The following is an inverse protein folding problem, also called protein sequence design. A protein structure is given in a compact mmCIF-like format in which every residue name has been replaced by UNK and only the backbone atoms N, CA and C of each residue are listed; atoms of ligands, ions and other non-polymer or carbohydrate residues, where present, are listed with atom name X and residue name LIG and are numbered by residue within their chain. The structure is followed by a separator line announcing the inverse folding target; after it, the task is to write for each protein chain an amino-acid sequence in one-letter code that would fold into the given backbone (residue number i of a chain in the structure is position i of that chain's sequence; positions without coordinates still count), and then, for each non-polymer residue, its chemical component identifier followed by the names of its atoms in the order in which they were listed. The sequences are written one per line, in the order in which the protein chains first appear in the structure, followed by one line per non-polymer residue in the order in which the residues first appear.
data_IF_936910069310
#
_entry.id   IF_936910069310
#
_cell.length_a   1.000
_cell.length_b   1.000
_cell.length_c   1.000
_cell.angle_alpha   90.00
_cell.angle_beta   90.00
_cell.angle_gamma   90.00
#
_symmetry.space_group_name_H-M   'P 1'
#
loop_
_entity.id
_entity.type
_entity.pdbx_description
1 polymer ?
#
# COMPACT_ATOMS: atom_id res chain seq x y z
N UNK A 1 -37.28 3.86 -27.64
CA UNK A 1 -36.89 4.96 -28.19
C UNK A 1 -36.68 6.28 -27.70
N UNK A 2 -36.99 6.51 -26.52
CA UNK A 2 -37.52 7.72 -25.61
C UNK A 2 -36.07 7.61 -24.82
N UNK A 3 -35.08 6.60 -24.24
CA UNK A 3 -34.14 6.75 -23.57
C UNK A 3 -32.83 7.32 -24.25
N UNK A 4 -33.15 7.60 -25.45
CA UNK A 4 -31.80 8.31 -26.49
C UNK A 4 -31.82 9.70 -26.83
N UNK A 5 -33.28 10.31 -25.76
CA UNK A 5 -33.07 12.09 -26.42
C UNK A 5 -32.57 12.34 -25.06
N UNK A 6 -32.79 11.67 -23.67
CA UNK A 6 -32.57 12.37 -22.67
C UNK A 6 -30.80 13.00 -22.69
N UNK A 7 -29.96 11.96 -22.99
CA UNK A 7 -28.27 11.99 -23.02
C UNK A 7 -28.02 13.21 -23.99
N UNK A 8 -28.68 13.32 -25.28
CA UNK A 8 -28.05 14.28 -25.95
C UNK A 8 -28.72 15.82 -25.17
N UNK A 9 -29.36 15.84 -24.54
CA UNK A 9 -29.68 17.22 -24.30
C UNK A 9 -29.00 17.78 -22.83
N UNK A 10 -28.05 16.86 -22.09
CA UNK A 10 -27.37 17.69 -21.20
C UNK A 10 -26.22 17.40 -21.70
N UNK A 11 -25.20 17.11 -22.30
CA UNK A 11 -23.88 16.95 -23.44
C UNK A 11 -23.67 18.72 -23.91
N UNK A 12 -24.65 19.35 -23.78
CA UNK A 12 -24.36 20.22 -24.49
C UNK A 12 -24.86 21.84 -24.03
N UNK A 13 -24.58 21.74 -22.19
CA UNK A 13 -25.44 22.90 -21.48
C UNK A 13 -23.68 23.01 -19.91
N UNK A 14 -22.75 22.53 -20.58
CA UNK A 14 -21.04 22.50 -19.68
C UNK A 14 -20.10 22.75 -20.53
N UNK A 15 -19.85 22.98 -21.67
CA UNK A 15 -19.18 23.47 -22.52
C UNK A 15 -18.99 24.98 -22.77
N UNK A 16 -20.19 25.75 -21.83
CA UNK A 16 -19.93 27.51 -21.92
C UNK A 16 -19.86 27.97 -20.66
N UNK A 17 -18.76 27.87 -19.97
CA UNK A 17 -18.74 28.55 -18.46
C UNK A 17 -17.15 29.04 -18.38
N UNK A 18 -16.53 30.51 -19.09
CA UNK A 18 -15.29 31.33 -18.34
C UNK A 18 -14.31 30.53 -17.57
N UNK A 19 -13.38 30.67 -18.76
CA UNK A 19 -12.63 32.06 -19.38
C UNK A 19 -12.77 33.04 -18.37
N UNK A 20 -11.39 33.38 -18.39
CA UNK A 20 -10.65 34.85 -18.10
C UNK A 20 -10.90 35.15 -16.45
N UNK A 21 -9.64 35.37 -15.76
CA UNK A 21 -9.78 36.32 -14.77
C UNK A 21 -7.98 36.27 -14.30
N UNK A 22 -7.23 36.80 -14.98
CA UNK A 22 -6.02 36.72 -15.19
C UNK A 22 -5.59 38.64 -14.71
N UNK A 23 -6.00 39.52 -14.01
CA UNK A 23 -5.09 40.61 -14.02
C UNK A 23 -4.99 41.27 -12.51
N UNK A 24 -3.46 41.16 -12.65
CA UNK A 24 -3.13 42.29 -11.85
C UNK A 24 -3.34 43.17 -10.67
N UNK A 25 -2.90 42.96 -9.33
CA UNK A 25 -2.84 44.15 -8.26
C UNK A 25 -1.28 44.39 -7.85
N UNK A 26 -0.64 45.43 -7.80
CA UNK A 26 1.14 45.82 -8.09
C UNK A 26 0.93 46.66 -7.00
N UNK A 27 2.16 46.84 -6.04
CA UNK A 27 2.08 48.09 -5.03
C UNK A 27 1.58 47.67 -3.88
N UNK A 28 3.10 48.24 -2.33
CA UNK A 28 4.05 48.31 -2.92
C UNK A 28 4.64 49.58 -1.62
N UNK A 29 5.31 49.24 -0.58
CA UNK A 29 6.37 50.00 0.47
C UNK A 29 5.62 50.16 1.25
N UNK A 30 5.97 50.42 3.08
CA UNK A 30 7.84 51.02 3.02
C UNK A 30 8.49 49.77 4.07
N UNK A 31 9.48 49.95 4.13
CA UNK A 31 10.67 49.10 5.35
C UNK A 31 10.94 50.17 6.19
N UNK A 32 11.98 49.62 7.16
CA UNK A 32 12.78 50.20 8.08
C UNK A 32 12.32 50.40 9.66
N UNK A 33 13.01 50.59 10.49
CA UNK A 33 14.36 50.24 10.56
C UNK A 33 14.79 49.05 11.85
N UNK A 34 16.19 49.01 11.16
CA UNK A 34 16.88 47.79 12.43
C UNK A 34 17.55 48.90 12.94
N UNK A 35 18.09 48.67 14.23
CA UNK A 35 19.75 49.22 15.04
C UNK A 35 20.15 47.54 15.78
N UNK A 36 21.45 47.45 15.66
CA UNK A 36 22.54 48.18 15.75
C UNK A 36 23.70 46.95 16.11
N UNK A 37 24.53 46.56 15.25
CA UNK A 37 25.80 46.28 15.57
C UNK A 37 27.23 46.70 16.30
N UNK A 38 27.68 45.89 17.61
CA UNK A 38 28.56 46.64 18.17
C UNK A 38 28.73 45.07 19.20
N UNK A 39 30.38 45.13 19.50
CA UNK A 39 31.21 43.85 19.63
C UNK A 39 31.79 43.00 21.01
N UNK A 40 32.11 42.38 21.12
CA UNK A 40 33.18 41.36 22.18
C UNK A 40 32.24 41.14 23.04
N UNK A 41 32.62 39.75 23.66
CA UNK A 41 33.88 39.70 24.07
C UNK A 41 33.94 37.66 24.25
N UNK A 42 34.66 36.96 23.68
CA UNK A 42 35.07 35.54 24.15
C UNK A 42 36.60 35.70 25.19
N UNK A 43 36.32 34.59 26.29
CA UNK A 43 36.18 33.40 25.92
C UNK A 43 36.22 32.97 27.86
N UNK A 44 35.46 31.31 28.02
CA UNK A 44 35.43 31.11 29.28
C UNK A 44 35.27 29.45 28.31
N UNK A 45 36.33 28.55 28.98
CA UNK A 45 35.97 27.32 28.54
C UNK A 45 35.78 26.26 30.28
N UNK A 46 34.26 25.93 29.34
CA UNK A 46 33.48 25.73 31.11
C UNK A 46 33.74 23.68 30.59
N UNK A 47 34.04 23.32 31.32
CA UNK A 47 34.19 22.02 31.57
C UNK A 47 33.01 20.72 31.00
N UNK A 48 32.48 20.15 30.30
CA UNK A 48 31.73 19.69 30.32
C UNK A 48 31.47 18.30 31.65
N UNK A 49 30.23 18.29 32.31
CA UNK A 49 30.35 16.98 33.17
C UNK A 49 30.33 15.80 32.54
N UNK A 50 31.45 14.46 32.77
CA UNK A 50 31.37 13.02 31.93
C UNK A 50 30.24 12.53 32.35
N UNK A 51 29.33 11.70 31.18
CA UNK A 51 28.26 11.16 31.04
C UNK A 51 28.16 10.19 31.81
N UNK A 52 27.18 9.31 32.16
CA UNK A 52 27.27 8.27 33.00
C UNK A 52 27.38 7.44 32.07
N UNK A 53 28.34 6.15 32.37
CA UNK A 53 28.83 5.19 31.46
C UNK A 53 27.25 4.02 31.65
N UNK A 54 26.82 3.74 31.11
CA UNK A 54 25.36 2.91 31.52
C UNK A 54 26.49 1.55 30.92
N UNK A 55 26.70 0.73 31.51
CA UNK A 55 27.22 -0.68 31.11
C UNK A 55 25.89 -1.37 30.78
N UNK A 56 25.96 -2.05 29.36
CA UNK A 56 24.71 -2.66 28.98
C UNK A 56 25.34 -4.11 29.23
N UNK A 57 24.46 -4.91 29.68
CA UNK A 57 24.57 -6.12 30.43
C UNK A 57 24.76 -7.08 28.91
N UNK A 58 25.81 -7.94 28.84
CA UNK A 58 26.08 -8.78 27.53
C UNK A 58 25.35 -9.93 27.66
N UNK A 59 25.15 -9.96 26.48
CA UNK A 59 23.38 -10.99 25.78
C UNK A 59 24.34 -12.42 25.83
N UNK A 60 23.89 -13.09 26.86
CA UNK A 60 24.38 -14.44 26.61
C UNK A 60 23.64 -15.24 25.61
N UNK A 61 24.36 -15.53 24.64
CA UNK A 61 23.94 -15.93 23.21
C UNK A 61 23.40 -17.23 23.65
N UNK A 62 22.08 -17.13 23.33
CA UNK A 62 21.29 -18.84 23.30
C UNK A 62 21.96 -20.23 22.40
N UNK A 63 21.58 -21.00 22.87
CA UNK A 63 22.25 -21.80 21.68
C UNK A 63 21.64 -22.08 20.47
N UNK A 64 22.25 -22.00 19.29
CA UNK A 64 21.46 -22.43 17.91
C UNK A 64 20.69 -23.55 17.87
N UNK A 65 19.21 -23.51 17.41
CA UNK A 65 18.24 -24.13 17.41
C UNK A 65 18.91 -25.05 16.54
N UNK A 66 19.33 -26.32 16.28
CA UNK A 66 19.13 -27.15 15.12
C UNK A 66 17.96 -27.29 14.35
N UNK A 67 18.80 -26.40 13.14
CA UNK A 67 17.60 -26.55 12.14
C UNK A 67 16.91 -27.73 11.56
N UNK A 68 15.80 -28.30 11.60
CA UNK A 68 15.39 -29.63 11.04
C UNK A 68 15.67 -29.31 9.24
N UNK A 69 15.77 -30.12 8.52
CA UNK A 69 15.71 -30.01 7.18
C UNK A 69 14.79 -29.34 6.25
N UNK A 70 15.04 -28.53 5.88
CA UNK A 70 13.81 -27.85 4.90
C UNK A 70 13.29 -28.80 4.34
N UNK A 71 11.36 -28.99 4.05
CA UNK A 71 11.11 -29.80 2.96
C UNK A 71 11.64 -29.69 1.52
N UNK A 72 11.86 -30.46 0.86
CA UNK A 72 12.35 -30.32 -0.51
C UNK A 72 10.84 -29.42 -1.37
N UNK A 73 10.95 -28.45 -1.85
CA UNK A 73 9.88 -27.64 -2.42
C UNK A 73 9.58 -28.30 -3.61
N UNK A 74 8.64 -28.71 -3.93
CA UNK A 74 8.11 -29.08 -5.06
C UNK A 74 7.21 -28.14 -5.77
N UNK A 75 7.25 -27.50 -6.57
CA UNK A 75 6.36 -26.21 -7.48
C UNK A 75 4.94 -27.13 -7.65
N UNK A 76 4.45 -26.08 -7.18
CA UNK A 76 2.78 -26.40 -7.42
C UNK A 76 2.21 -26.07 -8.72
N UNK A 77 1.87 -26.99 -9.86
CA UNK A 77 1.14 -26.69 -11.37
C UNK A 77 -0.10 -26.04 -10.77
N UNK A 78 0.02 -25.10 -12.08
CA UNK A 78 -1.58 -23.69 -11.90
C UNK A 78 -2.07 -25.36 -12.34
N UNK A 79 -3.40 -24.70 -12.23
CA UNK A 79 -5.14 -25.44 -12.52
C UNK A 79 -5.40 -24.34 -13.90
N UNK A 80 -5.97 -25.35 -14.95
CA UNK A 80 -6.32 -24.92 -16.03
C UNK A 80 -7.56 -24.11 -15.72
N UNK A 81 -7.67 -22.73 -16.66
CA UNK A 81 -8.70 -21.36 -16.36
C UNK A 81 -9.94 -22.27 -17.11
N UNK A 82 -11.35 -22.20 -16.32
CA UNK A 82 -12.58 -22.75 -17.05
C UNK A 82 -12.55 -22.18 -18.21
N UNK A 83 -13.27 -22.35 -19.21
CA UNK A 83 -13.50 -21.60 -20.46
C UNK A 83 -14.83 -20.34 -19.97
N UNK A 84 -14.55 -18.91 -20.05
CA UNK A 84 -15.61 -18.19 -19.54
C UNK A 84 -15.75 -18.24 -17.77
N UNK A 85 -14.79 -18.13 -17.22
CA UNK A 85 -14.70 -17.79 -15.79
C UNK A 85 -13.77 -16.22 -16.02
N UNK A 86 -14.58 -15.75 -14.39
CA UNK A 86 -13.65 -14.00 -14.40
C UNK A 86 -12.82 -14.62 -14.19
N UNK A 87 -11.76 -13.62 -14.84
CA UNK A 87 -10.74 -14.21 -14.13
C UNK A 87 -10.19 -12.89 -13.49
N UNK A 88 -9.22 -13.27 -12.09
CA UNK A 88 -9.05 -12.16 -11.43
C UNK A 88 -7.04 -12.07 -11.09
N UNK A 89 -6.54 -11.79 -11.15
CA UNK A 89 -5.02 -11.14 -11.25
C UNK A 89 -4.92 -11.33 -9.92
N UNK A 90 -3.81 -11.79 -9.42
CA UNK A 90 -3.53 -12.17 -7.81
C UNK A 90 -2.01 -11.92 -7.96
N UNK A 91 -1.48 -10.22 -7.74
CA UNK A 91 0.35 -10.64 -7.46
C UNK A 91 0.72 -10.27 -5.86
N UNK A 92 1.95 -11.16 -5.49
CA UNK A 92 2.13 -11.99 -4.10
C UNK A 92 3.96 -12.06 -4.38
N UNK A 93 4.54 -11.82 -3.04
CA UNK A 93 5.74 -11.59 -3.23
C UNK A 93 6.25 -12.54 -2.01
N UNK A 94 5.70 -13.47 -2.04
CA UNK A 94 6.19 -14.49 -0.75
C UNK A 94 6.66 -15.66 -1.97
N UNK A 95 7.95 -16.50 -1.36
CA UNK A 95 9.17 -17.20 -2.33
C UNK A 95 8.75 -18.40 -1.31
N UNK A 96 9.88 -19.37 -1.74
CA UNK A 96 9.93 -20.72 -1.35
C UNK A 96 9.10 -21.31 -0.80
N UNK A 97 8.49 -22.02 0.20
CA UNK A 97 7.63 -22.63 0.65
C UNK A 97 6.47 -21.73 0.68
N UNK A 98 6.68 -20.63 1.43
CA UNK A 98 5.48 -19.83 1.68
C UNK A 98 4.83 -18.87 0.32
N UNK A 99 5.74 -19.37 -0.72
CA UNK A 99 4.78 -18.92 -2.24
C UNK A 99 4.31 -20.54 -2.67
N UNK A 100 4.91 -21.75 -1.99
CA UNK A 100 4.04 -22.70 -2.46
C UNK A 100 2.82 -22.78 -1.91
N UNK A 101 2.75 -22.36 -0.36
CA UNK A 101 1.12 -22.28 0.28
C UNK A 101 0.22 -21.42 -0.54
N UNK A 102 0.60 -20.30 -0.76
CA UNK A 102 0.00 -19.64 -1.79
C UNK A 102 -0.87 -20.13 -3.13
N UNK A 103 0.33 -20.63 -3.71
CA UNK A 103 -0.28 -21.75 -4.70
C UNK A 103 -0.97 -22.88 -4.72
N UNK A 104 -0.85 -23.01 -3.66
CA UNK A 104 -1.84 -24.45 -2.86
C UNK A 104 -3.51 -23.79 -2.56
N UNK A 105 -3.51 -22.69 -2.09
CA UNK A 105 -4.71 -22.19 -1.51
C UNK A 105 -5.39 -21.51 -2.80
N UNK A 106 -4.44 -20.62 -3.71
CA UNK A 106 -5.37 -20.36 -4.45
C UNK A 106 -5.42 -21.85 -5.62
N UNK A 107 -5.32 -22.76 -5.89
CA UNK A 107 -4.97 -23.97 -6.72
C UNK A 107 -6.45 -24.56 -6.42
N UNK A 108 -6.81 -24.63 -4.23
CA UNK A 108 -8.09 -25.31 -3.94
C UNK A 108 -8.94 -24.28 -4.20
N UNK A 109 -9.16 -23.49 -4.14
CA UNK A 109 -10.33 -21.97 -4.59
C UNK A 109 -10.64 -22.19 -6.17
N UNK A 110 -9.39 -22.27 -6.77
CA UNK A 110 -9.89 -22.42 -8.22
C UNK A 110 -10.64 -23.81 -8.77
N UNK A 111 -10.26 -24.46 -8.39
CA UNK A 111 -10.57 -25.96 -8.02
C UNK A 111 -11.98 -26.46 -7.73
N UNK A 112 -12.56 -25.73 -6.45
CA UNK A 112 -13.71 -25.72 -5.88
C UNK A 112 -14.34 -24.97 -6.60
N UNK A 113 -14.51 -24.24 -7.55
CA UNK A 113 -15.55 -23.39 -8.30
C UNK A 113 -15.20 -23.49 -9.32
N UNK A 114 -16.02 -23.07 -10.60
CA UNK A 114 -15.79 -22.56 -11.90
C UNK A 114 -16.24 -21.04 -12.50
N UNK A 115 -16.59 -20.55 -11.61
CA UNK A 115 -17.24 -18.79 -11.81
C UNK A 115 -16.00 -18.11 -11.82
N UNK A 116 -14.56 -17.95 -11.10
CA UNK A 116 -13.73 -17.27 -11.16
C UNK A 116 -12.40 -17.80 -11.21
N UNK A 117 -11.16 -17.03 -11.52
CA UNK A 117 -10.43 -18.24 -11.66
C UNK A 117 -9.00 -16.56 -11.60
N UNK A 118 -8.63 -17.20 -10.04
CA UNK A 118 -7.39 -16.55 -9.66
C UNK A 118 -6.32 -16.81 -10.21
N UNK A 119 -5.57 -16.14 -11.24
CA UNK A 119 -4.44 -16.10 -11.40
C UNK A 119 -3.29 -15.40 -10.72
N UNK A 120 -2.59 -16.53 -9.65
CA UNK A 120 -1.35 -15.67 -8.53
C UNK A 120 -0.27 -15.51 -9.74
N UNK A 121 0.35 -14.53 -9.40
CA UNK A 121 1.54 -13.89 -10.11
C UNK A 121 2.78 -14.13 -9.38
N UNK A 122 3.25 -14.59 -9.34
CA UNK A 122 4.78 -14.49 -8.40
C UNK A 122 5.57 -13.37 -8.42
N UNK A 123 5.95 -12.39 -7.91
CA UNK A 123 6.74 -11.35 -7.57
C UNK A 123 7.84 -12.21 -7.25
N UNK A 124 9.77 -11.47 -7.08
CA UNK A 124 10.71 -12.12 -6.89
C UNK A 124 10.96 -11.79 -5.20
N UNK A 125 9.99 -10.91 -4.82
CA UNK A 125 9.47 -10.43 -3.08
C UNK A 125 8.80 -8.85 -3.36
N UNK A 126 8.67 -9.27 -2.00
CA UNK A 126 7.95 -7.76 -1.71
C UNK A 126 8.27 -6.28 -2.64
N UNK A 127 9.25 -6.10 -2.28
CA UNK A 127 9.66 -4.60 -2.46
C UNK A 127 9.65 -4.64 -4.26
N UNK A 128 9.98 -5.52 -5.06
CA UNK A 128 9.55 -5.91 -6.53
C UNK A 128 7.92 -6.08 -6.49
N UNK A 129 7.90 -6.34 -5.52
CA UNK A 129 6.06 -5.97 -5.53
C UNK A 129 5.53 -4.75 -5.39
N UNK A 130 5.80 -4.23 -4.43
CA UNK A 130 5.55 -2.73 -4.38
C UNK A 130 5.98 -1.99 -5.32
N UNK A 131 6.93 -2.40 -6.40
CA UNK A 131 7.98 -1.50 -7.54
C UNK A 131 7.00 -1.41 -8.49
N UNK A 132 6.63 -2.88 -8.56
CA UNK A 132 5.99 -3.15 -9.90
C UNK A 132 4.46 -2.27 -9.82
N UNK A 133 3.73 -2.22 -9.05
CA UNK A 133 2.66 -1.91 -8.22
C UNK A 133 2.82 -0.32 -8.46
N UNK A 134 3.76 0.41 -8.39
CA UNK A 134 3.90 1.78 -8.32
C UNK A 134 4.26 1.86 -9.60
N UNK A 135 5.06 1.71 -10.82
CA UNK A 135 4.90 1.68 -12.04
C UNK A 135 4.15 1.24 -12.92
N UNK A 136 2.92 0.51 -12.61
CA UNK A 136 1.99 -0.30 -13.22
C UNK A 136 0.60 1.03 -12.94
N UNK A 137 1.19 2.26 -11.90
CA UNK A 137 -0.09 2.94 -11.81
C UNK A 137 -0.16 3.73 -12.85
N UNK A 138 0.38 4.03 -13.60
CA UNK A 138 0.37 5.44 -14.76
C UNK A 138 -0.32 5.00 -16.09
N UNK A 139 -0.10 3.07 -16.49
CA UNK A 139 -0.27 2.66 -17.39
C UNK A 139 -1.77 2.04 -17.20
N UNK A 140 -2.09 1.83 -15.79
CA UNK A 140 -3.52 1.01 -15.76
C UNK A 140 -3.40 -0.67 -15.37
N UNK A 141 -2.18 -0.99 -15.95
CA UNK A 141 -2.24 -2.49 -15.87
C UNK A 141 -1.79 -3.06 -14.43
N UNK A 142 -2.92 -2.43 -13.38
CA UNK A 142 -2.73 -3.56 -12.40
C UNK A 142 -3.45 -4.50 -11.89
N UNK A 143 -3.06 -5.05 -10.90
CA UNK A 143 -3.85 -6.37 -10.67
C UNK A 143 -5.14 -6.23 -9.86
N UNK A 144 -6.15 -6.99 -9.31
CA UNK A 144 -7.36 -7.08 -8.82
C UNK A 144 -7.09 -7.01 -7.60
N UNK A 145 -6.15 -7.54 -7.00
CA UNK A 145 -5.21 -8.19 -5.07
C UNK A 145 -3.56 -8.25 -5.40
N UNK A 146 -3.39 -7.15 -4.79
CA UNK A 146 -2.02 -7.42 -4.52
C UNK A 146 -1.58 -7.85 -3.02
N UNK A 147 -0.39 -8.10 -2.54
CA UNK A 147 0.18 -8.23 -1.94
C UNK A 147 1.21 -7.28 -1.00
N UNK A 148 1.05 -6.41 0.24
CA UNK A 148 1.87 -5.13 0.37
C UNK A 148 2.50 -5.79 1.60
N UNK A 149 3.31 -5.75 2.12
CA UNK A 149 3.69 -6.09 3.72
C UNK A 149 3.10 -4.55 4.51
N UNK A 150 3.31 -5.05 5.48
CA UNK A 150 2.86 -3.69 6.45
C UNK A 150 3.05 -2.29 6.55
N UNK A 151 4.61 -2.47 6.31
CA UNK A 151 5.19 -0.78 6.27
C UNK A 151 4.46 -0.29 4.94
N UNK A 152 4.26 -0.96 3.82
CA UNK A 152 3.77 -0.53 2.41
C UNK A 152 2.27 0.30 2.34
N UNK A 153 1.92 0.21 3.77
CA UNK A 153 0.16 -0.07 3.56
C UNK A 153 -0.18 1.31 3.50
N UNK A 154 0.55 2.65 4.53
CA UNK A 154 0.06 3.77 4.36
C UNK A 154 0.38 4.35 2.57
N UNK A 155 1.55 3.68 2.04
CA UNK A 155 1.93 4.01 0.73
C UNK A 155 0.94 4.12 -0.20
N UNK A 156 0.09 2.40 -0.03
CA UNK A 156 -0.81 2.49 -0.59
C UNK A 156 -1.97 3.37 -0.98
N UNK A 157 -2.40 3.54 0.58
CA UNK A 157 -3.54 4.91 1.06
C UNK A 157 -3.56 6.04 0.57
N UNK A 158 -2.01 6.17 -0.09
CA UNK A 158 -1.89 7.77 -0.16
C UNK A 158 -1.86 7.11 -1.72
N UNK A 159 -1.10 6.47 -2.63
CA UNK A 159 -1.96 6.29 -3.94
C UNK A 159 -3.46 6.90 -4.61
N UNK A 160 -4.20 6.68 -3.72
CA UNK A 160 -5.90 6.58 -4.14
C UNK A 160 -5.81 5.63 -4.78
N UNK A 161 -5.65 4.57 -5.48
CA UNK A 161 -5.96 3.87 -6.54
C UNK A 161 -5.78 2.10 -5.76
N UNK A 162 -5.92 2.32 -4.50
CA UNK A 162 -6.58 1.07 -4.06
C UNK A 162 -7.88 1.26 -3.53
N UNK A 163 -9.07 0.18 -3.11
CA UNK A 163 -10.37 0.20 -2.73
C UNK A 163 -10.21 -0.29 -0.91
N UNK A 164 -10.65 -0.17 -0.12
CA UNK A 164 -10.74 -0.58 1.43
C UNK A 164 -11.63 -1.59 1.20
N UNK A 165 -11.12 -2.98 1.86
CA UNK A 165 -11.76 -4.09 2.05
C UNK A 165 -13.05 -3.73 2.75
N UNK A 166 -13.29 -2.97 3.53
CA UNK A 166 -14.10 -2.80 4.58
C UNK A 166 -15.53 -2.34 3.94
N UNK A 167 -15.29 -1.36 2.80
CA UNK A 167 -16.19 -0.84 1.93
C UNK A 167 -17.17 -2.69 1.47
N UNK A 168 -16.60 -3.32 0.56
CA UNK A 168 -17.13 -4.62 0.07
C UNK A 168 -17.71 -5.43 1.56
N UNK A 169 -17.45 -5.10 2.71
CA UNK A 169 -17.21 -6.41 3.90
C UNK A 169 -19.26 -5.05 4.26
N UNK A 170 -19.17 -4.54 4.58
CA UNK A 170 -20.15 -3.47 4.76
C UNK A 170 -21.49 -3.88 3.43
N UNK A 171 -20.70 -3.52 2.50
CA UNK A 171 -22.10 -3.78 1.32
C UNK A 171 -22.70 -5.35 1.03
N UNK A 172 -21.79 -6.50 1.53
CA UNK A 172 -22.27 -7.66 1.21
C UNK A 172 -22.72 -8.24 2.48
N UNK A 173 -22.47 -7.15 3.55
CA UNK A 173 -23.05 -8.01 4.84
C UNK A 173 -22.08 -8.83 5.60
N UNK A 174 -20.85 -9.20 4.99
CA UNK A 174 -19.56 -10.46 5.36
C UNK A 174 -19.79 -10.11 7.18
N UNK A 175 -19.80 -10.57 7.24
CA UNK A 175 -18.86 -10.73 9.06
C UNK A 175 -17.35 -11.63 9.25
N UNK A 176 -16.74 -10.45 8.23
CA UNK A 176 -15.17 -10.81 7.81
C UNK A 176 -14.01 -10.82 9.24
N UNK A 177 -14.64 -9.36 9.53
CA UNK A 177 -13.84 -9.35 10.90
C UNK A 177 -13.37 -9.88 12.26
N UNK A 178 -15.26 -10.80 12.51
CA UNK A 178 -14.87 -12.02 13.64
C UNK A 178 -13.93 -12.97 12.86
N UNK A 179 -13.63 -13.46 11.81
CA UNK A 179 -12.79 -14.47 11.07
C UNK A 179 -11.37 -14.21 11.88
N UNK A 180 -10.91 -12.79 11.87
CA UNK A 180 -9.70 -12.31 11.87
C UNK A 180 -8.84 -12.27 13.42
N UNK A 181 -8.04 -12.16 13.55
CA UNK A 181 -7.00 -12.04 14.64
C UNK A 181 -7.40 -10.29 15.10
N UNK A 182 -7.83 -10.09 15.95
CA UNK A 182 -8.76 -8.59 16.43
C UNK A 182 -7.42 -7.72 16.38
N UNK A 183 -6.42 -7.98 17.05
CA UNK A 183 -4.88 -7.62 16.96
C UNK A 183 -4.50 -7.06 15.49
N UNK A 184 -4.23 -7.67 14.74
CA UNK A 184 -3.92 -8.20 13.42
C UNK A 184 -5.16 -7.08 12.75
N UNK A 185 -6.71 -7.66 13.12
CA UNK A 185 -7.70 -6.45 12.09
C UNK A 185 -7.46 -5.11 12.74
N UNK A 186 -7.02 -4.86 13.85
CA UNK A 186 -6.90 -3.29 14.56
C UNK A 186 -5.88 -3.15 13.66
N UNK A 187 -4.86 -3.52 13.47
CA UNK A 187 -3.30 -2.82 13.12
C UNK A 187 -3.82 -2.65 11.31
N UNK A 188 -4.59 -2.82 11.16
CA UNK A 188 -4.48 -2.85 9.57
C UNK A 188 -6.12 -1.56 9.17
N UNK A 189 -6.41 -1.77 10.34
CA UNK A 189 -7.78 -0.43 10.24
C UNK A 189 -7.51 0.98 10.43
N UNK A 190 -7.10 1.48 9.53
CA UNK A 190 -7.30 2.82 9.17
C UNK A 190 -8.12 3.68 8.81
N UNK A 191 -8.44 4.99 9.52
CA UNK A 191 -9.52 5.35 9.39
C UNK A 191 -11.13 5.26 9.70
N UNK A 192 -11.09 3.88 10.36
CA UNK A 192 -12.34 2.88 10.59
C UNK A 192 -12.52 1.96 9.44
N UNK A 193 -11.34 1.94 8.35
CA UNK A 193 -12.09 1.15 7.31
C UNK A 193 -10.39 0.53 7.27
#
# INVERSE_FOLDING_TARGET
MIHVKIARSLSTLLLLGMLASLLAACGGSPAAPSPTAAPSVAPATAAAPPAPTSASPEATSAPAATSAPAPTITPVPAVEQPAGATKITFWFGLTGANGNVVRTLVNMYNSSQSTYYVEAVQQPDYDATITKFNTSLAGGDLPNVVQIYDIGTQRMIDTKRILPVQDFIDQEGLTLADDLEPAVARYYTIGGK
#
